data_IF_853625745210
#
_entry.id   IF_853625745210
#
_cell.length_a   1.000
_cell.length_b   1.000
_cell.length_c   1.000
_cell.angle_alpha   90.00
_cell.angle_beta   90.00
_cell.angle_gamma   90.00
#
_symmetry.space_group_name_H-M   'P 1'
#
loop_
_entity.id
_entity.type
_entity.pdbx_description
1 polymer ?
#
# COMPACT_ATOMS: atom_id res chain seq x y z
N UNK A 1 16.76 41.13 8.44
CA UNK A 1 15.89 40.08 9.01
C UNK A 1 15.43 38.90 8.39
N UNK A 2 15.63 37.55 8.70
CA UNK A 2 15.41 36.79 7.97
C UNK A 2 14.08 36.16 8.60
N UNK A 3 13.17 35.87 7.86
CA UNK A 3 11.93 35.39 7.91
C UNK A 3 12.14 33.88 7.89
N UNK A 4 12.04 33.01 9.02
CA UNK A 4 11.99 31.82 8.76
C UNK A 4 10.51 31.03 7.89
N UNK A 5 11.15 30.99 6.74
CA UNK A 5 10.01 30.00 6.11
C UNK A 5 10.13 28.92 6.44
N UNK A 6 9.47 28.58 7.79
CA UNK A 6 9.15 27.11 7.86
C UNK A 6 7.12 27.11 7.49
N UNK A 7 7.32 26.54 6.45
CA UNK A 7 6.23 26.64 6.07
C UNK A 7 5.30 25.51 6.84
N UNK A 8 4.32 25.61 7.57
CA UNK A 8 3.78 24.91 8.30
C UNK A 8 2.81 24.02 7.29
N UNK A 9 3.61 22.97 6.74
CA UNK A 9 1.89 21.88 5.79
C UNK A 9 0.85 21.77 7.08
N UNK A 10 -0.05 22.36 6.87
CA UNK A 10 -1.13 22.47 7.48
C UNK A 10 -1.71 20.34 7.13
N UNK A 11 -0.97 20.03 7.66
CA UNK A 11 -1.24 18.50 7.77
C UNK A 11 -2.29 18.03 8.17
N UNK A 12 -3.70 17.72 7.12
CA UNK A 12 -5.11 17.81 8.00
C UNK A 12 -5.04 17.00 8.78
N UNK A 13 -5.71 16.47 9.81
CA UNK A 13 -5.81 15.69 10.89
C UNK A 13 -6.37 14.60 10.44
N UNK A 14 -7.18 14.61 9.76
CA UNK A 14 -8.03 13.19 8.95
C UNK A 14 -7.09 12.33 8.33
N UNK A 15 -6.33 13.25 7.66
CA UNK A 15 -5.36 12.52 6.90
C UNK A 15 -3.97 11.94 7.08
N UNK A 16 -3.22 12.57 8.45
CA UNK A 16 -2.43 12.26 9.33
C UNK A 16 -3.07 10.86 10.42
N UNK A 17 -4.33 10.92 10.73
CA UNK A 17 -4.96 9.85 11.42
C UNK A 17 -5.29 8.74 10.93
N UNK A 18 -5.92 8.63 9.04
CA UNK A 18 -5.91 7.87 8.61
C UNK A 18 -4.41 6.94 8.17
N UNK A 19 -3.49 7.85 7.80
CA UNK A 19 -2.22 7.44 7.39
C UNK A 19 -1.74 6.66 8.45
N UNK A 20 -1.88 7.17 10.03
CA UNK A 20 -1.20 6.20 11.02
C UNK A 20 -2.52 5.05 11.29
N UNK A 21 -3.35 5.07 10.90
CA UNK A 21 -4.17 3.83 10.76
C UNK A 21 -3.85 2.92 9.92
N UNK A 22 -3.24 3.00 8.59
CA UNK A 22 -3.00 2.38 7.73
C UNK A 22 -1.77 1.94 8.27
N UNK A 23 -0.62 2.74 8.81
CA UNK A 23 0.43 2.30 9.01
C UNK A 23 0.43 1.18 10.43
N UNK A 24 0.16 1.32 10.88
CA UNK A 24 -0.64 0.70 12.56
C UNK A 24 -0.89 -0.76 11.95
N UNK A 25 -2.14 -0.64 10.94
CA UNK A 25 -2.40 -2.01 10.30
C UNK A 25 -1.19 -2.56 9.98
N UNK A 26 -0.92 -1.93 9.06
CA UNK A 26 0.42 -2.36 8.16
C UNK A 26 1.39 -3.33 9.18
N UNK A 27 1.94 -2.37 10.06
CA UNK A 27 3.10 -2.80 10.55
C UNK A 27 2.22 -4.53 11.75
N UNK A 28 1.19 -4.49 11.89
CA UNK A 28 0.86 -5.68 12.50
C UNK A 28 0.85 -7.00 11.82
N UNK A 29 0.32 -6.68 10.67
CA UNK A 29 0.23 -7.76 9.16
C UNK A 29 1.46 -7.86 8.67
N UNK A 30 2.83 -6.96 8.75
CA UNK A 30 3.70 -7.50 8.39
C UNK A 30 4.84 -8.30 9.24
N UNK A 31 4.25 -7.67 10.63
CA UNK A 31 4.94 -9.17 11.90
C UNK A 31 4.28 -10.19 12.01
N UNK A 32 2.90 -10.30 11.46
CA UNK A 32 2.20 -11.34 11.68
C UNK A 32 2.98 -12.36 10.25
N UNK A 33 2.83 -11.56 9.12
CA UNK A 33 3.39 -12.21 7.93
C UNK A 33 5.11 -12.65 8.20
N UNK A 34 5.71 -12.08 8.90
CA UNK A 34 7.31 -12.03 9.08
C UNK A 34 7.24 -13.55 10.26
N UNK A 35 6.01 -13.49 10.86
CA UNK A 35 5.66 -14.88 11.88
C UNK A 35 5.51 -16.19 11.05
N UNK A 36 5.07 -16.37 9.73
CA UNK A 36 4.47 -17.40 8.91
C UNK A 36 5.27 -17.20 7.77
N UNK A 37 5.87 -16.27 7.89
CA UNK A 37 6.79 -16.38 5.50
C UNK A 37 8.29 -17.35 5.82
N UNK A 38 8.61 -17.60 7.00
CA UNK A 38 9.89 -18.39 7.38
C UNK A 38 10.03 -19.61 6.77
N UNK A 39 8.89 -20.15 6.08
CA UNK A 39 8.72 -21.37 5.25
C UNK A 39 8.12 -21.48 4.16
N UNK A 40 7.51 -20.77 3.33
CA UNK A 40 6.18 -20.63 2.37
C UNK A 40 6.17 -20.14 1.33
N UNK A 41 7.42 -18.77 1.47
CA UNK A 41 6.94 -17.86 0.07
C UNK A 41 8.00 -18.23 -0.99
N UNK A 42 8.11 -18.91 -2.28
CA UNK A 42 8.68 -18.80 -3.08
C UNK A 42 10.22 -17.80 -3.66
N UNK A 43 9.40 -16.57 -3.49
CA UNK A 43 10.08 -15.40 -3.75
C UNK A 43 10.35 -14.31 -2.62
N UNK A 44 11.11 -14.58 -1.73
CA UNK A 44 10.65 -13.57 -0.15
C UNK A 44 11.05 -11.88 -1.24
N UNK A 45 12.18 -11.70 -1.75
CA UNK A 45 12.18 -10.09 -2.31
C UNK A 45 11.41 -9.75 -2.73
N UNK A 46 10.17 -10.52 -3.83
CA UNK A 46 9.32 -10.18 -4.61
C UNK A 46 7.86 -9.69 -3.64
N UNK A 47 7.84 -10.74 -2.72
CA UNK A 47 6.54 -10.35 -1.66
C UNK A 47 6.96 -9.36 -0.45
N UNK A 48 8.23 -9.32 0.13
CA UNK A 48 8.06 -7.81 0.59
C UNK A 48 8.31 -6.42 -0.18
N UNK A 49 8.78 -6.76 -1.39
CA UNK A 49 8.76 -5.45 -2.46
C UNK A 49 7.38 -4.94 -2.45
N UNK A 50 6.33 -5.96 -2.80
CA UNK A 50 4.59 -6.14 -2.66
C UNK A 50 4.59 -5.21 -1.63
N UNK A 51 4.73 -5.11 -0.46
CA UNK A 51 4.53 -4.94 0.83
C UNK A 51 4.77 -3.51 1.00
N UNK A 52 6.08 -3.17 0.73
CA UNK A 52 6.71 -1.88 0.88
C UNK A 52 5.96 -1.07 -0.04
N UNK A 53 5.43 -1.32 -1.23
CA UNK A 53 4.65 -0.52 -2.45
C UNK A 53 3.34 -0.26 -1.66
N UNK A 54 2.99 -1.59 -1.56
CA UNK A 54 1.88 -1.91 -0.77
C UNK A 54 1.03 -0.32 0.04
N UNK A 55 1.77 -0.90 0.97
CA UNK A 55 1.94 0.26 2.63
C UNK A 55 2.30 1.43 2.24
N UNK A 56 3.45 1.59 1.79
CA UNK A 56 3.77 2.85 1.29
C UNK A 56 2.82 3.95 0.07
N UNK A 57 2.18 3.57 -0.50
CA UNK A 57 1.16 4.01 -1.27
C UNK A 57 -0.10 4.12 -0.29
N UNK A 58 -0.63 2.91 0.47
CA UNK A 58 -1.64 3.35 1.40
C UNK A 58 -1.43 4.39 2.61
N UNK A 59 -0.61 4.55 2.85
CA UNK A 59 0.42 5.25 4.12
C UNK A 59 0.28 7.11 3.51
N UNK A 60 0.83 6.77 2.43
CA UNK A 60 0.66 8.23 1.53
C UNK A 60 -0.47 8.95 0.72
N UNK A 61 -1.57 7.56 0.53
CA UNK A 61 -2.88 8.12 -0.08
C UNK A 61 -3.67 9.52 0.58
N UNK A 62 -3.88 9.45 1.71
CA UNK A 62 -4.48 10.35 2.49
C UNK A 62 -3.85 11.37 2.34
N UNK A 63 -2.48 11.90 1.98
CA UNK A 63 -1.90 13.45 1.92
C UNK A 63 -1.88 13.80 0.84
N UNK A 64 -2.84 12.93 -0.31
CA UNK A 64 -2.68 13.36 -2.24
C UNK A 64 -3.89 14.28 -1.86
N UNK A 65 -4.03 15.26 -2.77
CA UNK A 65 -5.06 16.54 -3.01
C UNK A 65 -5.74 16.53 -4.35
N UNK A 66 -4.46 15.92 -5.54
CA UNK A 66 -4.71 15.85 -6.95
C UNK A 66 -5.33 14.37 -7.15
N UNK A 67 -6.27 14.34 -8.02
CA UNK A 67 -6.75 12.82 -8.54
C UNK A 67 -5.94 12.39 -9.48
N UNK A 68 -4.90 12.80 -10.18
CA UNK A 68 -4.09 11.70 -10.41
C UNK A 68 -3.03 11.08 -10.10
N UNK A 69 -2.32 11.65 -8.92
CA UNK A 69 -1.51 11.11 -7.77
C UNK A 69 -2.37 10.30 -6.85
N UNK A 70 -3.94 10.34 -7.00
CA UNK A 70 -4.52 9.43 -6.01
C UNK A 70 -4.44 8.21 -6.87
N UNK A 71 -5.03 8.21 -8.31
CA UNK A 71 -5.17 7.11 -9.12
C UNK A 71 -3.90 6.23 -9.24
N UNK A 72 -2.67 7.23 -9.75
CA UNK A 72 -1.23 6.46 -9.54
C UNK A 72 -1.00 5.43 -7.77
N UNK A 73 -1.01 6.46 -7.14
CA UNK A 73 -1.03 5.38 -5.56
C UNK A 73 -1.75 4.47 -5.11
N UNK A 74 -3.28 4.25 -6.09
CA UNK A 74 -4.52 3.27 -6.28
C UNK A 74 -3.66 2.23 -6.73
N UNK A 75 -3.44 2.67 -7.90
CA UNK A 75 -2.84 1.07 -8.82
C UNK A 75 -1.31 1.14 -8.14
N UNK A 76 -0.68 1.76 -7.37
CA UNK A 76 0.41 0.66 -7.02
C UNK A 76 0.18 0.36 -5.60
N UNK A 77 -0.79 0.74 -4.86
CA UNK A 77 -1.90 -0.42 -4.26
C UNK A 77 -1.95 -1.77 -4.87
N UNK A 78 -2.86 -1.38 -5.71
CA UNK A 78 -2.86 -2.96 -6.49
C UNK A 78 -2.11 -3.70 -6.94
N UNK A 79 -0.89 -2.95 -7.50
CA UNK A 79 0.33 -3.91 -8.03
C UNK A 79 1.29 -4.54 -6.91
N UNK A 80 1.00 -3.66 -5.07
CA UNK A 80 1.84 -4.23 -4.35
C UNK A 80 1.17 -5.99 -3.93
N UNK A 81 -0.26 -5.23 -3.73
CA UNK A 81 -1.29 -6.82 -4.06
C UNK A 81 -1.18 -7.81 -4.76
N UNK A 82 -0.64 -7.46 -5.68
CA UNK A 82 -0.71 -8.59 -6.76
C UNK A 82 0.62 -9.44 -6.88
N UNK A 83 1.56 -8.43 -6.44
CA UNK A 83 3.04 -9.03 -6.13
C UNK A 83 2.93 -10.58 -4.70
N UNK A 84 2.42 -9.83 -3.76
CA UNK A 84 2.36 -10.86 -2.39
C UNK A 84 1.27 -11.95 -2.83
N UNK A 85 0.21 -11.67 -3.46
CA UNK A 85 -0.62 -12.78 -3.72
C UNK A 85 -0.15 -13.72 -4.49
N UNK A 86 0.61 -13.25 -5.71
CA UNK A 86 1.68 -14.13 -6.67
C UNK A 86 2.73 -14.63 -5.61
N UNK A 87 3.26 -14.15 -4.66
CA UNK A 87 4.35 -14.67 -3.86
C UNK A 87 3.63 -15.89 -2.92
N UNK A 88 2.37 -16.24 -2.53
CA UNK A 88 1.31 -16.97 -1.61
C UNK A 88 0.87 -18.26 -2.35
N UNK A 89 1.82 -19.53 -1.79
CA UNK A 89 1.13 -21.09 -2.42
C UNK A 89 -0.33 -20.75 -2.41
N UNK A 90 -1.22 -21.39 -3.28
CA UNK A 90 -2.39 -20.93 -3.22
C UNK A 90 -3.55 -20.35 -3.36
N UNK A 91 -3.29 -19.31 -3.37
CA UNK A 91 -3.94 -17.72 -3.59
C UNK A 91 -3.55 -17.44 -4.78
N UNK A 92 -3.65 -18.48 -5.90
CA UNK A 92 -3.90 -17.83 -7.26
C UNK A 92 -4.75 -17.90 -8.15
N UNK A 93 -6.21 -18.21 -6.96
CA UNK A 93 -7.78 -18.32 -7.59
C UNK A 93 -8.48 -16.53 -6.97
N UNK A 94 -7.83 -16.37 -5.66
CA UNK A 94 -7.81 -15.48 -5.15
C UNK A 94 -7.01 -13.85 -6.44
N UNK A 95 -5.83 -14.50 -6.66
CA UNK A 95 -5.73 -13.42 -8.19
C UNK A 95 -6.16 -13.11 -9.23
N UNK A 96 -6.73 -14.33 -9.92
CA UNK A 96 -7.50 -14.18 -10.80
C UNK A 96 -9.58 -13.53 -10.26
N UNK A 97 -9.78 -13.47 -9.75
CA UNK A 97 -10.54 -12.63 -9.20
C UNK A 97 -10.13 -11.06 -8.72
N UNK A 98 -9.49 -10.84 -7.96
CA UNK A 98 -8.76 -9.63 -7.58
C UNK A 98 -8.13 -8.52 -8.59
N UNK A 99 -7.37 -9.24 -9.68
CA UNK A 99 -6.99 -8.36 -11.01
C UNK A 99 -8.18 -8.07 -11.98
N UNK A 100 -9.24 -8.67 -12.19
CA UNK A 100 -9.82 -7.76 -12.88
C UNK A 100 -11.29 -7.23 -12.44
N UNK A 101 -10.96 -7.09 -11.03
CA UNK A 101 -12.03 -5.87 -10.17
C UNK A 101 -11.26 -5.28 -10.25
N UNK A 102 -9.99 -4.77 -10.37
CA UNK A 102 -9.15 -3.99 -9.97
C UNK A 102 -9.32 -3.30 -11.49
N UNK A 103 -8.81 -3.66 -12.64
CA UNK A 103 -8.70 -3.58 -13.96
C UNK A 103 -10.28 -2.70 -14.20
N UNK A 104 -11.31 -3.19 -13.93
CA UNK A 104 -12.56 -2.67 -14.15
C UNK A 104 -12.74 -1.16 -12.60
N UNK A 105 -11.97 -1.51 -12.06
CA UNK A 105 -12.61 -0.12 -10.65
C UNK A 105 -11.46 0.85 -11.89
N UNK A 106 -10.66 0.58 -12.60
CA UNK A 106 -9.60 1.64 -12.66
C UNK A 106 -10.28 2.20 -14.39
N UNK A 107 -11.23 1.64 -14.79
CA UNK A 107 -11.64 2.05 -16.31
C UNK A 107 -13.11 3.00 -16.00
N UNK A 108 -13.90 2.89 -14.65
CA UNK A 108 -15.20 2.94 -14.48
C UNK A 108 -14.92 4.25 -13.96
#
# INVERSE_FOLDING_TARGET
MIAPIIGAYIVDEPALFTAVGFLFFALCATLFAGSRARGNTGHPLLYWSGVLVQVGSAVALPFVSDLLTFFILWEFISLGTVAILFCEPGRGRLLRWYLPIQIAAAVA
#
